data_IF_172876569479
#
_entry.id   IF_172876569479
#
_cell.length_a   1.000
_cell.length_b   1.000
_cell.length_c   1.000
_cell.angle_alpha   90.00
_cell.angle_beta   90.00
_cell.angle_gamma   90.00
#
_symmetry.space_group_name_H-M   'P 1'
#
loop_
_entity.id
_entity.type
_entity.pdbx_description
1 polymer ?
#
# COMPACT_ATOMS: atom_id res chain seq x y z
N UNK A 1 30.28 14.23 16.11
CA UNK A 1 30.14 15.08 14.74
C UNK A 1 29.58 16.73 15.28
N UNK A 2 30.58 17.78 15.41
CA UNK A 2 29.87 18.89 15.38
C UNK A 2 29.41 19.45 14.24
N UNK A 3 28.59 19.83 14.08
CA UNK A 3 28.21 20.95 12.87
C UNK A 3 27.79 21.94 12.95
N UNK A 4 29.16 23.18 12.48
CA UNK A 4 29.23 24.57 12.31
C UNK A 4 27.94 24.87 11.61
N UNK A 5 27.09 25.67 11.42
CA UNK A 5 26.25 25.97 9.99
C UNK A 5 27.00 27.86 10.45
N UNK A 6 26.90 28.46 9.10
CA UNK A 6 27.75 29.77 9.21
C UNK A 6 25.93 30.35 8.86
N UNK A 7 26.05 31.80 9.61
CA UNK A 7 24.72 32.24 9.88
C UNK A 7 24.88 32.73 8.36
N UNK A 8 23.42 33.15 7.50
CA UNK A 8 22.71 33.36 6.68
C UNK A 8 22.09 34.92 6.97
N UNK A 9 22.75 35.67 6.03
CA UNK A 9 22.00 37.15 6.48
C UNK A 9 20.79 38.13 5.18
N UNK A 10 19.81 37.71 5.49
CA UNK A 10 18.43 38.12 4.46
C UNK A 10 18.66 39.35 4.63
N UNK A 11 18.76 39.85 2.98
CA UNK A 11 18.42 41.16 2.63
C UNK A 11 16.98 40.81 1.62
N UNK A 12 16.09 41.75 2.61
CA UNK A 12 14.61 41.93 1.98
C UNK A 12 14.63 43.21 0.87
N UNK A 13 14.32 42.78 -0.84
CA UNK A 13 13.84 43.84 -1.31
C UNK A 13 12.74 42.80 -2.14
N UNK A 14 11.48 43.62 -2.42
CA UNK A 14 10.30 43.25 -2.66
C UNK A 14 10.64 43.30 -3.97
N UNK A 15 9.29 42.94 -4.97
CA UNK A 15 8.97 43.32 -6.78
C UNK A 15 7.88 42.44 -6.63
N UNK A 16 6.21 43.32 -6.47
CA UNK A 16 5.12 42.81 -6.92
C UNK A 16 5.08 43.25 -8.88
N UNK A 17 5.07 41.76 -9.78
CA UNK A 17 4.54 42.46 -10.75
C UNK A 17 3.48 41.52 -11.68
N UNK A 18 2.40 42.34 -11.55
CA UNK A 18 0.62 41.84 -12.27
C UNK A 18 0.72 41.54 -13.49
N UNK A 19 0.46 40.68 -13.96
CA UNK A 19 0.40 40.33 -15.74
C UNK A 19 -0.82 40.13 -15.67
N UNK A 20 -1.53 41.06 -16.85
CA UNK A 20 -2.93 40.39 -16.78
C UNK A 20 -3.22 39.76 -18.17
N UNK A 21 -4.60 38.96 -17.92
CA UNK A 21 -5.14 38.82 -19.52
C UNK A 21 -4.49 38.56 -20.47
N UNK A 22 -5.04 37.05 -20.91
CA UNK A 22 -4.77 35.82 -21.96
C UNK A 22 -6.08 35.30 -22.35
N UNK A 23 -6.94 35.67 -23.02
CA UNK A 23 -8.46 34.44 -22.45
C UNK A 23 -8.07 33.51 -24.21
N UNK A 24 -8.07 32.15 -23.71
CA UNK A 24 -8.11 31.51 -24.83
C UNK A 24 -9.40 30.84 -25.12
N UNK A 25 -9.95 30.67 -26.39
CA UNK A 25 -11.48 29.88 -26.73
C UNK A 25 -11.01 28.81 -26.97
N UNK A 26 -11.20 27.82 -26.14
CA UNK A 26 -11.73 26.33 -26.64
C UNK A 26 -12.19 25.59 -27.39
N UNK A 27 -11.73 25.10 -28.66
CA UNK A 27 -12.40 25.01 -29.67
C UNK A 27 -13.21 23.47 -29.29
N UNK A 28 -14.31 22.93 -29.38
CA UNK A 28 -14.84 21.68 -29.21
C UNK A 28 -14.47 20.77 -29.86
N UNK A 29 -13.67 20.34 -29.90
CA UNK A 29 -12.83 18.87 -30.95
C UNK A 29 -13.66 17.37 -30.78
N UNK A 30 -14.05 17.36 -31.96
CA UNK A 30 -14.92 16.52 -31.98
C UNK A 30 -13.92 15.23 -31.62
N UNK A 31 -14.99 14.54 -30.86
CA UNK A 31 -14.74 12.97 -30.07
C UNK A 31 -14.58 11.95 -31.47
N UNK A 32 -13.50 11.43 -31.77
CA UNK A 32 -13.64 10.40 -32.72
C UNK A 32 -14.21 9.01 -32.02
N UNK A 33 -14.98 8.91 -33.06
CA UNK A 33 -15.68 7.73 -32.81
C UNK A 33 -14.35 6.37 -33.21
N UNK A 34 -14.62 5.35 -31.74
CA UNK A 34 -13.75 4.18 -31.90
C UNK A 34 -14.76 3.74 -33.22
N UNK A 35 -13.55 2.77 -34.19
CA UNK A 35 -14.19 1.93 -35.46
C UNK A 35 -14.49 0.82 -34.66
N UNK A 36 -15.87 1.01 -34.29
CA UNK A 36 -16.32 -0.27 -33.99
C UNK A 36 -16.24 -2.20 -34.65
N UNK A 37 -15.40 -2.33 -33.97
CA UNK A 37 -14.76 -3.83 -34.02
C UNK A 37 -15.44 -4.99 -35.00
N UNK A 38 -15.59 -5.69 -35.61
CA UNK A 38 -16.69 -7.15 -36.29
C UNK A 38 -17.35 -7.80 -35.18
N UNK A 39 -17.92 -7.86 -34.72
CA UNK A 39 -18.82 -8.47 -33.52
C UNK A 39 -18.66 -9.78 -33.51
N UNK A 40 -18.15 -10.28 -34.91
CA UNK A 40 -18.12 -12.25 -35.34
C UNK A 40 -16.87 -12.61 -35.10
N UNK A 41 -15.79 -11.68 -34.60
CA UNK A 41 -14.04 -12.42 -34.50
C UNK A 41 -14.42 -12.77 -32.67
N UNK A 42 -14.45 -14.23 -32.43
CA UNK A 42 -14.56 -14.68 -31.68
C UNK A 42 -12.55 -14.15 -31.08
N UNK A 43 -13.16 -13.40 -29.79
CA UNK A 43 -11.63 -13.00 -29.24
C UNK A 43 -11.39 -14.39 -28.67
N UNK A 44 -9.80 -15.07 -29.33
CA UNK A 44 -9.14 -16.14 -28.74
C UNK A 44 -9.29 -15.89 -27.03
N UNK A 45 -9.52 -17.62 -26.46
CA UNK A 45 -9.38 -17.79 -25.54
C UNK A 45 -8.17 -17.43 -24.35
N UNK A 46 -8.00 -17.07 -23.41
CA UNK A 46 -6.67 -16.93 -22.41
C UNK A 46 -5.96 -18.11 -22.75
N UNK A 47 -6.22 -19.17 -22.61
CA UNK A 47 -5.05 -20.56 -23.02
C UNK A 47 -4.90 -20.36 -24.61
N UNK A 48 -5.37 -20.24 -25.80
CA UNK A 48 -4.65 -19.74 -26.94
C UNK A 48 -3.79 -18.66 -27.21
N UNK A 49 -4.12 -17.54 -25.88
CA UNK A 49 -3.33 -16.72 -25.98
C UNK A 49 -1.95 -16.75 -24.93
N UNK A 50 -1.69 -18.35 -24.53
CA UNK A 50 -0.83 -18.75 -23.87
C UNK A 50 -1.07 -18.84 -22.36
N UNK A 51 -2.06 -18.17 -21.50
CA UNK A 51 -1.90 -17.80 -20.62
C UNK A 51 -2.25 -19.47 -19.85
N UNK A 52 -1.86 -19.80 -18.66
CA UNK A 52 -1.97 -20.82 -17.72
C UNK A 52 -2.66 -20.40 -16.66
N UNK A 53 -3.77 -20.94 -16.45
CA UNK A 53 -4.78 -20.91 -15.30
C UNK A 53 -4.31 -21.51 -13.95
N UNK A 54 -4.70 -21.16 -12.68
CA UNK A 54 -4.31 -21.96 -11.46
C UNK A 54 -5.67 -21.81 -10.78
N UNK A 55 -6.04 -22.54 -10.12
CA UNK A 55 -7.27 -22.42 -9.10
C UNK A 55 -6.58 -21.96 -7.96
N UNK A 56 -7.55 -20.73 -7.35
CA UNK A 56 -7.00 -20.49 -5.59
C UNK A 56 -7.91 -21.52 -4.53
N UNK A 57 -7.36 -21.58 -3.53
CA UNK A 57 -8.16 -21.70 -2.33
C UNK A 57 -7.97 -20.67 -1.28
N UNK A 58 -9.14 -20.39 -1.11
CA UNK A 58 -9.44 -19.69 0.07
C UNK A 58 -9.25 -19.53 1.65
N UNK A 59 -8.22 -19.10 2.03
CA UNK A 59 -7.75 -19.09 3.27
C UNK A 59 -8.41 -18.13 4.25
N UNK A 60 -8.84 -18.34 5.19
CA UNK A 60 -9.51 -17.58 6.39
C UNK A 60 -7.99 -17.72 7.19
N UNK A 61 -8.20 -16.31 7.51
CA UNK A 61 -7.38 -15.83 8.79
C UNK A 61 -7.69 -15.32 9.65
N UNK A 62 -7.19 -15.95 11.11
CA UNK A 62 -7.65 -15.00 12.16
C UNK A 62 -6.52 -13.96 12.82
N UNK A 63 -5.21 -14.59 12.52
CA UNK A 63 -4.47 -13.45 13.06
C UNK A 63 -3.64 -13.14 11.95
N UNK A 64 -4.21 -11.69 11.79
CA UNK A 64 -4.06 -11.46 10.71
C UNK A 64 -2.26 -10.75 10.75
N UNK A 65 -1.13 -11.40 10.18
CA UNK A 65 0.50 -10.66 10.29
C UNK A 65 1.12 -9.92 9.06
N UNK A 66 0.34 -10.13 7.55
CA UNK A 66 0.31 -9.49 6.65
C UNK A 66 0.22 -8.21 6.59
N UNK A 67 1.57 -7.77 6.54
CA UNK A 67 1.37 -5.89 6.07
C UNK A 67 0.89 -5.93 5.09
N UNK A 68 0.33 -4.66 4.73
CA UNK A 68 -0.15 -3.74 3.77
C UNK A 68 -0.01 -2.70 3.59
N UNK A 69 -0.15 -1.92 2.52
CA UNK A 69 0.25 -0.46 2.74
C UNK A 69 -1.46 0.18 2.79
N UNK A 70 -1.87 -0.01 1.96
CA UNK A 70 -3.47 0.36 2.47
C UNK A 70 -4.45 -0.80 3.35
N UNK A 71 -5.42 -0.99 3.71
CA UNK A 71 -5.58 -1.17 4.40
C UNK A 71 -6.08 -1.14 5.67
N UNK A 72 -6.97 -0.95 6.11
CA UNK A 72 -8.24 -0.85 7.12
C UNK A 72 -9.38 -0.87 7.64
N UNK A 73 -9.44 -0.61 8.86
CA UNK A 73 -11.09 -1.08 9.16
C UNK A 73 -12.02 0.33 8.83
N UNK A 74 -13.16 -0.74 8.11
CA UNK A 74 -14.11 0.17 7.51
C UNK A 74 -15.59 -0.06 8.76
N UNK A 75 -15.91 0.99 8.46
CA UNK A 75 -17.56 1.33 9.73
C UNK A 75 -18.16 0.91 9.23
N UNK A 76 -19.09 -0.06 9.82
CA UNK A 76 -20.22 -0.97 9.18
C UNK A 76 -21.48 -1.19 10.32
N UNK A 77 -21.43 -0.17 11.28
CA UNK A 77 -22.49 -0.46 12.09
C UNK A 77 -22.37 1.16 13.57
N UNK A 78 -23.68 1.29 13.79
CA UNK A 78 -24.50 2.21 14.68
C UNK A 78 -24.36 1.25 15.70
N UNK A 79 -24.30 2.11 16.63
CA UNK A 79 -25.33 1.18 18.21
C UNK A 79 -27.17 0.96 17.31
N UNK A 80 -27.81 -0.09 17.62
CA UNK A 80 -29.04 -0.73 17.10
C UNK A 80 -29.76 -0.17 15.45
N UNK A 81 -28.44 -0.06 14.77
CA UNK A 81 -28.81 0.20 13.26
C UNK A 81 -28.63 -1.55 12.67
N UNK A 82 -29.53 -1.76 11.32
CA UNK A 82 -29.27 -2.57 10.48
C UNK A 82 -28.56 -1.89 9.50
N UNK A 83 -27.42 -2.59 8.87
CA UNK A 83 -26.43 -2.09 7.96
C UNK A 83 -26.29 -3.23 6.79
N UNK A 84 -25.23 -2.93 6.01
CA UNK A 84 -24.66 -4.39 5.25
C UNK A 84 -22.80 -3.50 5.11
N UNK A 85 -22.83 -4.82 5.12
CA UNK A 85 -21.20 -4.99 4.28
C UNK A 85 -21.32 -4.92 3.14
N UNK A 86 -20.19 -4.26 2.16
CA UNK A 86 -20.54 -3.53 0.91
C UNK A 86 -19.74 -4.58 -0.22
N UNK A 87 -20.37 -5.73 0.13
CA UNK A 87 -19.74 -7.12 -0.40
C UNK A 87 -20.80 -7.61 -1.68
N UNK A 88 -20.55 -8.40 -2.44
CA UNK A 88 -21.38 -8.53 -3.68
C UNK A 88 -22.40 -10.12 -3.36
N UNK A 89 -23.69 -9.18 -3.60
CA UNK A 89 -24.67 -10.48 -3.16
C UNK A 89 -25.31 -10.21 -4.17
N UNK A 90 -25.68 -10.85 -5.20
CA UNK A 90 -26.90 -10.95 -6.35
C UNK A 90 -28.17 -10.69 -5.90
N UNK A 91 -28.27 -9.33 -6.48
CA UNK A 91 -29.91 -8.91 -6.67
C UNK A 91 -30.08 -8.34 -4.72
N UNK A 92 -28.74 -8.22 -4.41
CA UNK A 92 -28.82 -6.95 -2.47
C UNK A 92 -28.18 -6.23 -2.91
N UNK A 93 -27.63 -5.36 -1.96
CA UNK A 93 -26.97 -3.72 -1.69
C UNK A 93 -25.83 -4.85 -0.68
N UNK A 94 -26.07 -6.04 -0.13
CA UNK A 94 -24.64 -6.23 0.29
C UNK A 94 -25.00 -7.59 1.42
N UNK A 95 -24.14 -8.08 2.33
CA UNK A 95 -24.30 -9.03 3.86
C UNK A 95 -25.00 -8.26 4.86
N UNK A 96 -26.30 -8.86 5.10
CA UNK A 96 -26.99 -7.96 5.77
C UNK A 96 -26.39 -7.98 7.33
N UNK A 97 -26.18 -7.14 8.34
CA UNK A 97 -25.26 -7.22 9.73
C UNK A 97 -26.37 -6.23 10.74
N UNK A 98 -26.42 -6.34 11.73
CA UNK A 98 -27.06 -5.57 12.84
C UNK A 98 -26.42 -5.56 14.21
N UNK A 99 -25.96 -4.51 14.40
CA UNK A 99 -25.44 -3.38 15.37
C UNK A 99 -25.74 -3.51 16.40
N UNK A 100 -25.17 -4.26 18.11
CA UNK A 100 -26.09 -4.08 18.73
C UNK A 100 -24.58 -3.54 20.22
N UNK A 101 -25.34 -3.13 21.39
CA UNK A 101 -24.02 -2.47 22.04
C UNK A 101 -22.75 -3.11 22.32
N UNK A 102 -23.22 -4.77 22.48
CA UNK A 102 -21.49 -5.64 23.19
C UNK A 102 -21.80 -6.93 21.48
N UNK A 103 -22.22 -6.56 20.87
CA UNK A 103 -22.28 -7.78 20.38
C UNK A 103 -22.99 -7.12 18.56
N UNK A 104 -22.36 -8.01 17.00
CA UNK A 104 -22.77 -7.65 16.04
C UNK A 104 -23.57 -8.99 15.50
N UNK A 105 -23.96 -9.12 14.82
CA UNK A 105 -25.02 -10.44 14.40
C UNK A 105 -24.90 -10.04 12.67
N UNK A 106 -24.91 -10.96 11.82
CA UNK A 106 -24.77 -11.33 10.68
C UNK A 106 -25.68 -12.32 10.25
N UNK A 107 -26.25 -11.72 8.85
CA UNK A 107 -26.66 -12.66 7.91
C UNK A 107 -26.23 -13.23 7.17
N UNK A 108 -25.38 -14.26 6.98
CA UNK A 108 -23.99 -15.01 6.30
C UNK A 108 -24.02 -15.26 5.35
N UNK A 109 -25.50 -16.14 4.87
CA UNK A 109 -26.14 -16.88 3.75
C UNK A 109 -27.36 -15.93 3.22
N UNK A 110 -27.43 -14.79 3.56
CA UNK A 110 -28.89 -14.17 2.83
C UNK A 110 -30.13 -14.64 2.81
N UNK A 111 -29.98 -15.21 4.15
CA UNK A 111 -31.55 -16.05 4.40
C UNK A 111 -32.69 -14.96 4.96
N UNK A 112 -31.71 -14.43 5.56
CA UNK A 112 -33.03 -13.12 6.29
C UNK A 112 -32.82 -13.31 7.73
N UNK A 113 -32.05 -14.06 8.12
CA UNK A 113 -31.63 -14.57 9.76
C UNK A 113 -30.31 -14.27 10.03
N UNK A 114 -30.44 -14.29 11.30
CA UNK A 114 -28.74 -13.43 11.98
C UNK A 114 -28.33 -14.62 12.18
N UNK A 115 -27.43 -15.23 11.43
CA UNK A 115 -26.81 -16.48 11.79
C UNK A 115 -25.55 -16.81 12.55
N UNK A 116 -24.67 -15.50 12.67
CA UNK A 116 -23.67 -15.75 13.43
C UNK A 116 -23.99 -14.45 14.13
N UNK A 117 -23.25 -14.43 15.49
CA UNK A 117 -23.16 -13.02 16.67
C UNK A 117 -21.93 -13.02 17.14
N UNK A 118 -20.86 -12.14 17.11
CA UNK A 118 -19.74 -11.74 17.17
C UNK A 118 -19.74 -10.76 18.37
N UNK A 119 -19.32 -10.95 20.02
CA UNK A 119 -19.49 -10.14 21.13
C UNK A 119 -17.57 -9.97 21.19
N UNK A 120 -16.21 -10.68 20.56
CA UNK A 120 -15.28 -10.16 20.84
C UNK A 120 -14.58 -9.87 20.08
N UNK A 121 -13.64 -8.34 20.67
CA UNK A 121 -12.92 -7.98 19.10
C UNK A 121 -12.02 -8.53 19.06
N UNK A 122 -12.03 -8.37 17.23
CA UNK A 122 -10.76 -8.78 16.36
C UNK A 122 -11.88 -10.46 16.40
N UNK A 123 -12.68 -11.00 16.41
CA UNK A 123 -12.78 -11.80 16.28
C UNK A 123 -13.76 -12.02 14.97
N UNK A 124 -13.93 -13.18 13.89
CA UNK A 124 -14.20 -13.13 12.61
C UNK A 124 -15.78 -14.38 12.24
N UNK A 125 -16.04 -13.90 11.20
CA UNK A 125 -16.94 -15.38 10.56
C UNK A 125 -16.14 -15.33 9.67
N UNK A 126 -17.32 -16.37 8.57
CA UNK A 126 -17.13 -16.29 6.97
C UNK A 126 -18.90 -16.36 6.28
N UNK A 127 -18.63 -15.31 5.47
CA UNK A 127 -20.22 -14.66 5.36
C UNK A 127 -19.99 -15.66 3.45
N UNK A 128 -21.14 -15.73 2.86
CA UNK A 128 -20.84 -16.04 1.17
C UNK A 128 -21.52 -15.12 0.78
N UNK A 129 -20.23 -14.66 -0.45
CA UNK A 129 -20.37 -13.57 -1.69
C UNK A 129 -21.22 -14.31 -2.81
N UNK A 130 -21.99 -13.64 -3.11
CA UNK A 130 -23.20 -13.98 -4.37
C UNK A 130 -22.63 -12.91 -6.19
N UNK A 131 -22.12 -13.11 -6.47
CA UNK A 131 -20.87 -12.82 -7.80
C UNK A 131 -22.33 -12.23 -8.49
N UNK A 132 -22.22 -11.74 -9.76
CA UNK A 132 -23.33 -11.18 -11.10
C UNK A 132 -23.95 -12.44 -11.52
N UNK A 133 -22.99 -13.26 -12.22
CA UNK A 133 -23.02 -14.25 -12.45
C UNK A 133 -23.54 -16.03 -11.77
N UNK A 134 -23.69 -15.80 -10.13
CA UNK A 134 -24.51 -16.27 -9.78
C UNK A 134 -23.36 -17.43 -9.13
N UNK A 135 -21.54 -17.10 -8.82
CA UNK A 135 -20.93 -17.73 -8.44
C UNK A 135 -20.93 -17.17 -7.31
N UNK A 136 -20.47 -18.67 -5.97
CA UNK A 136 -20.86 -18.11 -4.49
C UNK A 136 -19.34 -18.26 -4.42
N UNK A 137 -18.63 -17.88 -3.16
CA UNK A 137 -17.45 -17.83 -2.43
C UNK A 137 -17.61 -17.43 -1.31
N UNK A 138 -16.91 -18.25 -0.73
CA UNK A 138 -16.26 -17.71 0.99
C UNK A 138 -15.66 -16.44 1.03
N UNK A 139 -15.74 -15.43 2.35
CA UNK A 139 -15.44 -14.16 2.33
C UNK A 139 -15.27 -14.04 4.15
N UNK A 140 -14.12 -14.13 4.40
CA UNK A 140 -14.15 -14.13 5.68
C UNK A 140 -13.72 -12.71 6.04
N UNK A 141 -14.48 -12.00 7.54
CA UNK A 141 -14.33 -11.04 7.94
C UNK A 141 -14.43 -10.81 9.15
N UNK A 142 -13.45 -9.67 9.77
CA UNK A 142 -13.31 -9.56 11.50
C UNK A 142 -13.91 -8.43 11.45
N UNK A 143 -14.32 -8.47 13.01
CA UNK A 143 -14.83 -6.87 13.42
C UNK A 143 -14.02 -6.20 14.69
N UNK A 144 -14.34 -5.02 14.72
CA UNK A 144 -13.28 -4.88 15.52
C UNK A 144 -14.41 -3.94 16.66
N UNK A 145 -14.73 -3.27 17.84
CA UNK A 145 -15.15 -2.56 18.71
C UNK A 145 -14.80 -1.11 17.86
N UNK A 146 -15.46 -0.04 17.62
CA UNK A 146 -15.08 1.35 17.68
C UNK A 146 -15.57 1.76 18.75
N UNK A 147 -15.45 3.40 18.65
CA UNK A 147 -16.12 4.14 19.35
C UNK A 147 -17.48 4.66 19.59
N UNK A 148 -18.39 5.01 20.89
CA UNK A 148 -19.38 5.34 21.06
C UNK A 148 -20.14 4.18 20.78
N UNK A 149 -20.07 2.71 20.86
CA UNK A 149 -20.88 1.44 20.50
C UNK A 149 -20.71 1.40 18.93
N UNK A 150 -19.74 1.98 18.43
CA UNK A 150 -20.16 1.35 16.49
C UNK A 150 -19.29 -0.01 16.72
N UNK A 151 -19.17 -0.38 15.13
CA UNK A 151 -18.45 -1.71 15.03
C UNK A 151 -17.69 -1.45 13.39
N UNK A 152 -16.52 -1.94 13.55
CA UNK A 152 -15.75 -1.57 12.45
C UNK A 152 -15.34 -3.05 11.95
N UNK A 153 -15.07 -3.27 10.43
CA UNK A 153 -14.95 -4.88 9.83
C UNK A 153 -13.89 -4.20 9.20
N UNK A 154 -13.50 -5.23 8.91
CA UNK A 154 -12.46 -5.94 7.44
C UNK A 154 -11.92 -6.93 7.39
N UNK A 155 -11.90 -7.74 5.67
CA UNK A 155 -11.39 -8.60 5.55
C UNK A 155 -10.40 -9.35 6.81
N UNK A 156 -10.67 -10.83 6.60
CA UNK A 156 -10.08 -11.89 7.25
C UNK A 156 -9.22 -13.34 6.28
N UNK A 157 -9.08 -12.67 5.37
CA UNK A 157 -8.50 -14.20 4.49
C UNK A 157 -7.88 -13.49 3.04
N UNK A 158 -7.59 -14.38 2.87
CA UNK A 158 -7.35 -14.26 0.90
C UNK A 158 -7.48 -15.77 0.07
N UNK A 159 -7.11 -15.37 -0.91
CA UNK A 159 -7.46 -16.20 -1.73
C UNK A 159 -5.26 -16.84 -2.12
N UNK A 160 -5.01 -18.33 -2.31
CA UNK A 160 -4.08 -18.60 -2.59
C UNK A 160 -3.91 -19.32 -3.43
N UNK A 161 -2.89 -19.29 -4.43
CA UNK A 161 -2.70 -20.74 -5.60
C UNK A 161 -1.05 -20.62 -5.72
N UNK A 162 -1.11 -21.89 -6.07
CA UNK A 162 0.98 -22.30 -6.18
C UNK A 162 1.10 -22.30 -6.83
N UNK A 163 1.99 -21.35 -7.93
CA UNK A 163 2.37 -20.73 -9.63
C UNK A 163 4.12 -21.14 -9.52
N UNK A 164 4.87 -22.71 -9.99
CA UNK A 164 5.87 -23.06 -10.15
C UNK A 164 6.53 -23.03 -8.63
N UNK A 165 5.93 -23.97 -7.64
CA UNK A 165 6.46 -23.72 -6.91
C UNK A 165 6.26 -22.61 -5.27
N UNK A 166 6.55 -21.06 -6.12
CA UNK A 166 5.78 -19.84 -5.24
C UNK A 166 4.54 -19.82 -4.78
N UNK A 167 3.95 -19.66 -3.73
CA UNK A 167 2.59 -18.91 -3.19
C UNK A 167 2.31 -17.71 -3.83
N UNK A 168 1.46 -17.32 -3.76
CA UNK A 168 0.36 -16.13 -4.24
C UNK A 168 -0.44 -16.08 -3.78
N UNK A 169 -0.53 -15.10 -3.02
CA UNK A 169 -1.68 -14.59 -2.09
C UNK A 169 -2.40 -13.55 -2.75
N UNK A 170 -3.66 -13.56 -3.01
CA UNK A 170 -4.26 -12.53 -3.55
C UNK A 170 -5.64 -11.58 -2.59
N UNK A 171 -5.48 -10.60 -1.94
CA UNK A 171 -6.09 -9.45 -1.37
C UNK A 171 -7.41 -8.95 -1.67
N UNK A 172 -8.46 -9.04 -1.45
CA UNK A 172 -9.50 -8.34 -1.04
C UNK A 172 -8.92 -6.45 -0.45
N UNK A 173 -8.34 -5.80 -0.95
CA UNK A 173 -7.60 -4.75 0.16
C UNK A 173 -8.50 -3.37 0.16
N UNK A 174 -9.67 -3.31 -0.15
CA UNK A 174 -10.42 -2.49 -0.14
C UNK A 174 -11.76 -2.25 0.24
N UNK A 175 -11.84 -3.95 0.94
CA UNK A 175 -13.18 -4.77 1.93
C UNK A 175 -14.21 -4.41 0.75
N UNK A 176 -14.03 -4.78 -0.54
CA UNK A 176 -15.63 -4.55 -1.56
C UNK A 176 -16.01 -5.85 -1.98
N UNK A 177 -15.28 -7.30 -1.85
CA UNK A 177 -15.20 -8.54 -1.70
C UNK A 177 -14.83 -8.67 -3.79
N UNK A 178 -14.21 -8.09 -3.76
CA UNK A 178 -12.97 -8.36 -5.50
C UNK A 178 -12.26 -8.25 -5.01
N UNK A 179 -11.46 -9.03 -6.06
CA UNK A 179 -9.89 -9.45 -6.54
C UNK A 179 -9.29 -9.23 -7.57
N UNK A 180 -9.71 -8.62 -8.47
CA UNK A 180 -9.47 -8.20 -9.76
C UNK A 180 -8.72 -6.71 -10.16
N UNK A 181 -8.97 -5.77 -8.92
CA UNK A 181 -8.77 -4.85 -9.09
C UNK A 181 -7.03 -3.81 -8.70
N UNK A 182 -6.69 -4.37 -9.94
CA UNK A 182 -5.03 -3.66 -9.68
C UNK A 182 -4.87 -2.20 -9.32
N UNK A 183 -4.09 -1.96 -8.64
CA UNK A 183 -3.50 -1.39 -7.67
C UNK A 183 -4.45 -0.63 -6.06
N UNK A 184 -5.70 -1.32 -6.16
CA UNK A 184 -6.37 -0.85 -5.06
C UNK A 184 -6.35 -2.53 -4.29
N UNK A 185 -6.64 -3.21 -5.06
CA UNK A 185 -6.10 -4.96 -4.01
C UNK A 185 -4.93 -5.30 -3.67
N UNK A 186 -4.34 -6.43 -2.98
CA UNK A 186 -2.91 -6.89 -3.19
C UNK A 186 -2.83 -8.59 -3.13
N UNK A 187 -1.65 -8.23 -3.37
CA UNK A 187 -0.38 -9.43 -3.57
C UNK A 187 0.40 -9.96 -2.97
N UNK A 188 0.56 -10.70 -2.35
CA UNK A 188 1.46 -11.47 -1.54
C UNK A 188 2.23 -12.31 -2.37
N UNK A 189 3.29 -12.53 -2.74
CA UNK A 189 4.22 -13.61 -3.32
C UNK A 189 5.21 -14.18 -2.36
N UNK A 190 5.51 -15.28 -2.23
CA UNK A 190 5.98 -16.60 -1.28
C UNK A 190 5.89 -16.17 0.59
N UNK A 191 4.41 -15.46 0.91
CA UNK A 191 3.91 -15.50 2.13
C UNK A 191 5.07 -14.41 2.53
N UNK A 192 6.03 -13.62 1.94
CA UNK A 192 7.04 -12.43 3.04
C UNK A 192 6.35 -12.27 4.43
N UNK A 193 5.46 -11.67 4.59
CA UNK A 193 4.96 -11.31 5.63
C UNK A 193 4.62 -9.93 5.40
N UNK A 194 4.60 -9.24 3.59
CA UNK A 194 4.03 -7.96 3.20
C UNK A 194 3.53 -8.80 1.93
N UNK A 195 2.28 -7.65 1.38
CA UNK A 195 1.72 -7.77 0.03
C UNK A 195 2.02 -6.19 -0.14
N UNK A 196 2.05 -6.57 -1.72
CA UNK A 196 2.28 -5.13 -2.87
C UNK A 196 0.62 -4.88 -2.84
N UNK A 197 0.68 -3.52 -3.83
CA UNK A 197 -0.54 -3.38 -4.76
C UNK A 197 -0.60 -4.84 -5.88
N UNK A 198 -2.03 -5.08 -6.03
CA UNK A 198 -1.73 -5.72 -7.28
C UNK A 198 -1.57 -5.20 -8.31
N UNK A 199 -0.93 -6.16 -9.49
CA UNK A 199 -0.22 -5.77 -10.54
C UNK A 199 -0.35 -6.21 -11.55
N UNK A 200 -0.26 -5.60 -12.81
CA UNK A 200 -0.50 -6.84 -14.12
C UNK A 200 0.63 -7.72 -14.15
N UNK A 201 2.03 -7.34 -13.33
CA UNK A 201 3.10 -7.92 -13.59
C UNK A 201 3.66 -8.27 -12.28
N UNK A 202 3.36 -9.58 -12.08
CA UNK A 202 4.31 -10.17 -11.00
C UNK A 202 5.17 -11.24 -10.80
N UNK A 203 6.63 -11.10 -10.18
CA UNK A 203 8.35 -11.74 -10.13
C UNK A 203 7.28 -13.06 -9.28
N UNK A 204 7.13 -14.14 -9.49
CA UNK A 204 7.22 -15.39 -9.36
C UNK A 204 8.59 -16.57 -9.67
N UNK A 205 9.22 -16.90 -8.46
CA UNK A 205 10.04 -17.88 -7.79
C UNK A 205 11.60 -16.59 -8.75
N UNK A 206 11.37 -15.45 -8.93
CA UNK A 206 12.64 -14.95 -9.62
C UNK A 206 12.45 -14.45 -11.42
N UNK A 207 11.24 -15.13 -11.65
CA UNK A 207 10.45 -15.15 -13.55
C UNK A 207 9.62 -13.92 -12.95
N UNK A 208 9.34 -13.06 -14.22
CA UNK A 208 8.16 -12.27 -14.45
C UNK A 208 7.19 -12.80 -15.27
N UNK A 209 5.75 -12.78 -14.36
CA UNK A 209 4.88 -13.12 -15.76
C UNK A 209 3.62 -12.08 -15.15
N UNK A 210 2.97 -11.68 -16.36
CA UNK A 210 1.55 -11.01 -16.74
C UNK A 210 0.82 -12.35 -15.79
N UNK A 211 0.19 -10.78 -15.09
CA UNK A 211 -0.88 -11.78 -13.88
C UNK A 211 -2.22 -11.19 -14.04
N UNK A 212 -3.83 -11.91 -14.54
CA UNK A 212 -4.75 -11.83 -14.29
C UNK A 212 -5.61 -12.31 -12.96
N UNK A 213 -6.35 -11.94 -12.82
CA UNK A 213 -7.00 -12.75 -11.57
C UNK A 213 -8.96 -12.88 -11.58
N UNK A 214 -9.61 -13.48 -11.37
CA UNK A 214 -10.85 -13.59 -11.85
C UNK A 214 -11.46 -12.87 -10.28
N UNK A 215 -12.24 -11.81 -11.00
CA UNK A 215 -12.91 -11.25 -9.79
C UNK A 215 -13.44 -11.24 -8.57
N UNK A 216 -13.63 -12.78 -8.37
CA UNK A 216 -14.00 -13.53 -6.92
C UNK A 216 -12.90 -13.77 -6.59
N UNK A 217 -11.93 -14.31 -7.38
CA UNK A 217 -10.25 -14.64 -6.46
C UNK A 217 -10.08 -16.19 -6.80
N UNK A 218 -11.14 -17.37 -7.43
CA UNK A 218 -11.03 -18.68 -7.23
C UNK A 218 -9.91 -18.77 -8.42
N UNK A 219 -10.05 -18.10 -9.32
CA UNK A 219 -8.98 -18.72 -10.48
C UNK A 219 -8.15 -17.19 -11.00
N UNK A 220 -6.51 -17.95 -11.36
CA UNK A 220 -5.78 -16.88 -11.59
C UNK A 220 -5.40 -17.46 -12.92
N UNK A 221 -4.84 -16.78 -13.84
CA UNK A 221 -3.97 -16.58 -15.16
C UNK A 221 -3.01 -16.06 -15.18
N UNK A 222 -2.08 -16.64 -15.54
CA UNK A 222 -0.20 -16.30 -15.40
C UNK A 222 0.18 -16.49 -16.82
N UNK A 223 0.92 -15.78 -17.61
CA UNK A 223 1.51 -15.91 -18.80
C UNK A 223 3.05 -15.17 -18.58
N UNK A 224 4.34 -15.68 -18.84
CA UNK A 224 5.57 -15.16 -18.78
C UNK A 224 5.54 -14.12 -19.62
N UNK A 225 5.92 -12.62 -18.79
CA UNK A 225 6.14 -11.91 -19.37
C UNK A 225 7.56 -11.57 -20.62
N UNK A 226 6.91 -11.12 -21.89
CA UNK A 226 7.47 -11.56 -23.13
C UNK A 226 8.31 -9.77 -23.58
N UNK A 227 7.95 -8.94 -22.52
CA UNK A 227 8.06 -7.33 -22.63
C UNK A 227 9.67 -7.55 -22.10
N UNK A 228 10.35 -5.82 -22.73
CA UNK A 228 12.28 -5.68 -21.84
C UNK A 228 12.06 -5.70 -20.25
N UNK A 229 12.88 -6.16 -20.24
CA UNK A 229 13.37 -6.53 -18.43
C UNK A 229 14.97 -5.54 -18.04
N UNK A 230 15.38 -5.17 -17.58
CA UNK A 230 16.56 -5.10 -16.59
C UNK A 230 16.64 -5.57 -15.23
N UNK A 231 17.62 -5.09 -14.53
CA UNK A 231 17.79 -5.51 -13.11
C UNK A 231 17.99 -4.23 -12.00
N UNK A 232 17.31 -4.55 -11.18
CA UNK A 232 17.34 -3.56 -9.97
C UNK A 232 17.38 -3.54 -8.77
N UNK A 233 18.76 -3.63 -8.42
CA UNK A 233 19.55 -3.92 -7.03
C UNK A 233 19.41 -2.32 -6.17
N UNK A 234 18.46 -2.28 -5.73
CA UNK A 234 18.02 -1.41 -4.75
C UNK A 234 18.51 -1.81 -3.29
N UNK A 235 18.81 -3.34 -2.55
CA UNK A 235 19.15 -3.79 -1.59
C UNK A 235 20.60 -3.04 -1.19
N UNK A 236 21.46 -3.34 -2.70
CA UNK A 236 23.22 -3.30 -2.24
C UNK A 236 23.53 -1.70 -1.62
N UNK A 237 22.54 -1.13 -2.15
CA UNK A 237 23.23 0.53 -2.20
C UNK A 237 22.55 1.24 -0.91
N UNK A 238 21.40 0.46 -0.07
CA UNK A 238 20.71 0.88 0.71
C UNK A 238 21.57 0.88 2.40
N UNK A 239 21.64 2.08 2.30
CA UNK A 239 22.45 2.80 3.70
C UNK A 239 22.29 2.83 4.59
N UNK A 240 21.81 1.56 6.15
CA UNK A 240 20.97 1.99 7.34
C UNK A 240 21.89 1.39 8.33
N UNK A 241 21.25 1.95 9.48
CA UNK A 241 21.90 1.11 11.02
C UNK A 241 20.37 0.11 11.22
N UNK A 242 19.24 -0.05 10.23
CA UNK A 242 18.42 -1.17 9.85
C UNK A 242 18.47 -1.66 8.66
N UNK A 243 17.63 -2.74 8.45
CA UNK A 243 17.47 -3.80 7.53
C UNK A 243 16.34 -3.57 6.77
N UNK A 244 16.30 -3.69 5.39
CA UNK A 244 14.92 -3.53 4.61
C UNK A 244 14.09 -4.93 5.26
N UNK A 245 12.78 -4.15 5.42
CA UNK A 245 11.99 -5.62 5.88
C UNK A 245 11.16 -5.87 4.00
N UNK A 246 10.96 -3.93 3.67
CA UNK A 246 10.29 -3.97 2.21
C UNK A 246 10.70 -2.89 1.51
N UNK A 247 10.92 -3.28 0.44
CA UNK A 247 11.27 -1.73 -0.51
C UNK A 247 10.70 -1.96 -1.85
N UNK A 248 9.02 -1.25 -1.71
CA UNK A 248 8.33 -1.55 -3.34
C UNK A 248 8.52 -0.20 -4.24
N UNK A 249 8.98 -0.59 -5.41
CA UNK A 249 9.18 0.35 -6.65
C UNK A 249 8.24 -0.37 -7.30
N UNK A 250 7.45 1.08 -7.91
CA UNK A 250 6.38 1.11 -8.94
C UNK A 250 6.45 1.65 -10.27
N UNK A 251 5.96 1.33 -11.35
CA UNK A 251 5.90 1.44 -12.70
C UNK A 251 4.70 1.01 -13.14
N UNK A 252 3.74 2.33 -13.46
CA UNK A 252 2.45 1.88 -13.98
C UNK A 252 1.59 1.17 -12.90
N UNK A 253 0.86 0.40 -13.16
CA UNK A 253 0.61 -0.40 -12.28
C UNK A 253 1.24 -1.70 -11.91
N UNK A 254 2.37 -1.94 -11.99
CA UNK A 254 3.55 -3.03 -11.20
C UNK A 254 4.01 -2.22 -10.22
N UNK A 255 4.24 -2.90 -9.38
CA UNK A 255 4.57 -3.13 -8.03
C UNK A 255 5.61 -3.81 -7.57
N UNK A 256 6.55 -3.69 -7.38
CA UNK A 256 8.08 -4.83 -7.27
C UNK A 256 8.76 -4.27 -5.79
N UNK A 257 8.28 -5.49 -4.53
CA UNK A 257 9.26 -5.98 -3.26
C UNK A 257 10.31 -6.34 -3.96
N UNK A 258 11.37 -5.72 -3.83
CA UNK A 258 12.75 -5.91 -4.10
C UNK A 258 13.45 -6.83 -2.83
N UNK A 259 12.68 -6.85 -1.58
CA UNK A 259 12.84 -7.77 -0.43
C UNK A 259 12.09 -8.91 -0.81
N UNK A 260 11.25 -9.53 -1.40
CA UNK A 260 10.55 -10.56 -1.60
C UNK A 260 11.24 -11.69 -2.74
N UNK A 261 12.46 -10.64 -3.64
CA UNK A 261 12.95 -11.67 -4.40
C UNK A 261 14.45 -12.17 -3.34
N UNK A 262 14.99 -13.22 -4.15
CA UNK A 262 15.93 -14.12 -3.12
C UNK A 262 17.40 -13.37 -3.73
N UNK A 263 17.60 -12.95 -4.91
CA UNK A 263 18.47 -11.99 -5.77
C UNK A 263 18.76 -10.26 -5.45
N UNK A 264 19.76 -10.36 -5.08
CA UNK A 264 20.17 -8.60 -4.46
C UNK A 264 19.68 -7.81 -5.76
N UNK A 265 19.66 -8.16 -6.91
CA UNK A 265 19.12 -7.45 -8.44
C UNK A 265 18.06 -8.25 -9.01
N UNK A 266 16.63 -7.56 -8.22
CA UNK A 266 15.30 -7.98 -8.70
C UNK A 266 15.30 -7.73 -10.20
N UNK A 267 14.90 -9.15 -10.96
CA UNK A 267 14.46 -8.64 -12.55
C UNK A 267 13.22 -8.29 -12.93
N UNK A 268 12.65 -7.25 -13.55
CA UNK A 268 11.60 -6.62 -13.38
C UNK A 268 12.05 -5.75 -14.88
N UNK A 269 10.55 -5.45 -15.55
CA UNK A 269 10.20 -5.09 -16.77
C UNK A 269 11.20 -3.14 -16.55
N UNK A 270 11.49 -2.98 -17.77
CA UNK A 270 12.41 -1.97 -18.25
C UNK A 270 11.53 -0.68 -18.27
N UNK A 271 12.09 0.42 -17.72
CA UNK A 271 11.66 1.58 -17.70
C UNK A 271 11.65 2.54 -16.05
N UNK A 272 11.24 3.69 -16.24
CA UNK A 272 10.73 4.47 -15.02
C UNK A 272 10.47 3.57 -13.93
N UNK A 273 10.52 4.18 -12.69
CA UNK A 273 10.42 3.63 -11.66
C UNK A 273 10.37 4.75 -10.48
N UNK A 274 9.41 4.62 -9.72
CA UNK A 274 9.57 5.66 -8.52
C UNK A 274 9.12 4.72 -7.46
N UNK A 275 10.20 5.05 -5.87
CA UNK A 275 9.71 4.80 -5.11
C UNK A 275 8.16 4.73 -4.29
N UNK A 276 7.72 3.77 -3.94
CA UNK A 276 6.02 3.76 -3.65
C UNK A 276 6.18 3.56 -2.19
N UNK A 277 7.05 2.65 -1.43
CA UNK A 277 7.21 2.95 0.05
C UNK A 277 7.75 1.64 0.95
N UNK A 278 7.42 1.42 2.17
CA UNK A 278 8.20 0.20 2.57
C UNK A 278 8.63 0.46 4.13
N UNK A 279 9.55 -0.66 4.66
CA UNK A 279 9.83 -0.41 6.23
C UNK A 279 11.40 -1.11 6.28
N UNK A 280 11.43 -0.27 7.12
CA UNK A 280 13.03 -0.32 7.86
C UNK A 280 12.98 -0.91 9.15
N UNK A 281 13.94 -1.81 9.30
CA UNK A 281 13.46 -2.59 10.67
C UNK A 281 14.83 -2.63 11.31
N UNK A 282 15.13 -2.34 12.45
CA UNK A 282 16.09 -2.84 13.44
C UNK A 282 16.72 -4.62 13.69
N UNK A 283 18.01 -4.30 13.54
CA UNK A 283 17.95 -5.86 13.40
C UNK A 283 17.78 -6.77 14.59
N UNK A 284 18.13 -6.27 15.95
CA UNK A 284 17.43 -6.69 16.85
C UNK A 284 15.83 -7.01 17.30
N UNK A 285 15.14 -6.48 16.08
CA UNK A 285 13.38 -6.49 15.92
C UNK A 285 13.19 -5.14 17.13
N UNK A 286 11.95 -5.24 17.23
CA UNK A 286 11.71 -3.98 18.06
C UNK A 286 11.48 -2.66 17.83
N UNK A 287 12.23 -1.87 16.73
CA UNK A 287 12.15 -0.85 16.14
C UNK A 287 12.08 -0.95 14.90
N UNK A 288 11.01 -0.06 13.96
CA UNK A 288 10.78 0.13 12.83
C UNK A 288 10.88 1.48 12.54
N UNK A 289 10.81 1.97 10.94
CA UNK A 289 10.18 3.43 10.33
C UNK A 289 9.38 2.64 9.27
N UNK A 290 8.50 3.15 9.01
CA UNK A 290 7.80 3.08 7.11
C UNK A 290 8.66 4.05 6.90
N UNK A 291 8.41 3.70 5.05
CA UNK A 291 8.92 4.52 3.88
C UNK A 291 8.07 4.98 3.00
N UNK A 292 8.16 6.26 2.74
CA UNK A 292 7.55 6.81 1.58
C UNK A 292 8.42 7.96 0.59
N UNK A 293 8.02 7.81 -0.64
CA UNK A 293 8.73 8.72 -1.75
C UNK A 293 9.06 9.34 -1.35
N UNK A 294 8.44 10.77 -0.41
CA UNK A 294 8.94 11.81 -0.36
C UNK A 294 9.69 12.46 -1.44
N UNK A 295 11.06 12.95 -1.54
CA UNK A 295 11.07 13.51 -2.28
C UNK A 295 12.67 12.73 -3.29
N UNK A 296 12.22 11.53 -3.36
CA UNK A 296 13.03 10.80 -4.13
C UNK A 296 12.61 10.45 -5.78
N UNK A 297 13.73 11.02 -6.70
CA UNK A 297 13.67 10.94 -7.86
C UNK A 297 13.23 9.46 -8.27
N UNK A 298 12.19 9.17 -9.91
CA UNK A 298 12.85 8.30 -10.30
C UNK A 298 13.74 7.69 -10.49
N UNK A 299 14.14 6.15 -10.34
CA UNK A 299 14.84 5.28 -10.72
C UNK A 299 14.70 4.57 -12.48
N UNK A 300 16.09 4.52 -13.58
CA UNK A 300 15.56 3.98 -14.51
C UNK A 300 16.44 3.12 -14.80
N UNK A 301 15.14 1.93 -15.11
CA UNK A 301 15.69 0.83 -15.11
C UNK A 301 15.94 0.16 -16.53
N UNK A 302 17.44 0.37 -17.00
CA UNK A 302 17.56 -0.32 -18.62
C UNK A 302 16.82 -1.75 -19.09
N UNK A 303 16.92 -1.51 -20.23
CA UNK A 303 16.97 -2.60 -20.80
C UNK A 303 18.29 -4.06 -20.53
N UNK A 304 18.32 -5.56 -20.18
CA UNK A 304 20.00 -5.89 -19.96
C UNK A 304 20.80 -5.22 -19.28
N UNK A 305 20.51 -4.34 -18.33
CA UNK A 305 20.83 -3.84 -17.34
C UNK A 305 21.17 -4.05 -15.87
N UNK A 306 21.91 -3.74 -14.99
CA UNK A 306 21.67 -3.57 -13.29
C UNK A 306 21.62 -2.26 -13.22
N UNK A 307 20.72 -1.70 -12.81
CA UNK A 307 20.72 -0.28 -11.91
C UNK A 307 20.74 -0.49 -10.08
N UNK A 308 21.38 0.25 -9.95
CA UNK A 308 21.92 0.33 -8.58
C UNK A 308 21.01 1.38 -7.97
N UNK A 309 20.57 1.57 -7.09
CA UNK A 309 20.30 2.76 -6.08
C UNK A 309 20.71 3.11 -4.66
N UNK A 310 21.75 4.39 -5.03
CA UNK A 310 22.36 4.52 -3.69
C UNK A 310 21.46 5.60 -3.18
N UNK A 311 21.34 4.87 -1.36
CA UNK A 311 20.05 5.84 -0.77
C UNK A 311 20.39 5.30 0.70
N UNK A 312 19.55 5.85 1.51
CA UNK A 312 19.31 5.81 3.03
C UNK A 312 19.85 6.71 3.59
N UNK A 313 21.20 6.41 3.98
CA UNK A 313 22.12 7.52 4.94
C UNK A 313 22.90 8.45 3.89
N UNK A 314 23.31 9.52 4.11
CA UNK A 314 22.92 10.25 5.38
C UNK A 314 21.33 11.01 5.49
N UNK A 315 20.83 10.81 6.65
CA UNK A 315 19.88 11.36 7.09
C UNK A 315 19.70 13.15 6.91
N UNK A 316 18.24 13.88 6.62
CA UNK A 316 18.13 14.80 6.71
C UNK A 316 16.89 15.10 7.23
N UNK A 317 16.85 16.27 8.36
CA UNK A 317 15.83 16.57 9.20
C UNK A 317 14.91 18.27 8.63
N UNK A 318 13.68 18.05 8.17
CA UNK A 318 12.97 18.93 8.05
C UNK A 318 11.93 19.64 8.96
N UNK A 319 11.52 20.85 9.35
CA UNK A 319 10.87 21.14 10.56
C UNK A 319 10.74 22.63 10.59
N UNK A 320 9.47 23.24 10.69
CA UNK A 320 9.55 24.23 10.96
C UNK A 320 9.67 25.02 12.56
N UNK A 321 10.16 25.77 12.57
CA UNK A 321 9.84 26.55 14.30
C UNK A 321 9.64 27.58 14.27
N UNK A 322 9.05 28.41 15.41
CA UNK A 322 9.14 29.74 16.06
C UNK A 322 9.87 30.02 17.48
N UNK A 323 10.41 31.06 17.46
CA UNK A 323 11.09 31.42 18.65
C UNK A 323 10.04 32.57 19.04
N UNK A 324 9.56 32.54 20.29
CA UNK A 324 8.70 33.47 20.85
C UNK A 324 8.99 33.60 22.32
N UNK A 325 8.64 34.61 23.23
CA UNK A 325 9.19 34.87 24.61
C UNK A 325 10.39 34.11 25.33
N UNK A 326 11.65 33.49 24.02
CA UNK A 326 12.80 33.09 24.12
C UNK A 326 12.47 31.53 24.49
N UNK A 327 11.48 31.07 23.78
CA UNK A 327 11.19 29.50 24.11
C UNK A 327 11.76 28.94 22.32
N UNK A 328 11.83 27.93 22.06
CA UNK A 328 11.76 27.71 20.46
C UNK A 328 10.40 26.57 20.64
N UNK A 329 9.66 26.88 19.34
CA UNK A 329 8.55 25.99 19.51
C UNK A 329 8.32 25.33 18.25
N UNK A 330 8.32 23.68 18.00
CA UNK A 330 8.71 23.12 17.17
C UNK A 330 7.82 22.72 16.55
N UNK A 331 6.99 22.94 15.55
CA UNK A 331 5.92 22.05 14.85
C UNK A 331 5.87 20.68 14.37
N UNK A 332 5.63 19.68 14.96
CA UNK A 332 5.68 18.41 14.87
C UNK A 332 4.87 18.22 13.96
N UNK A 333 3.72 18.54 13.21
CA UNK A 333 3.38 17.69 11.77
C UNK A 333 4.08 18.53 10.59
N UNK A 334 5.23 19.15 10.84
CA UNK A 334 6.32 19.93 9.69
C UNK A 334 7.43 18.99 9.65
N UNK A 335 7.61 18.11 10.54
CA UNK A 335 8.88 17.23 10.40
C UNK A 335 8.75 16.52 9.56
N UNK A 336 10.06 16.03 9.06
CA UNK A 336 10.18 15.55 7.98
C UNK A 336 11.78 14.63 8.03
N UNK A 337 12.23 13.47 8.05
CA UNK A 337 13.10 12.64 7.97
C UNK A 337 13.23 12.32 6.37
N UNK A 338 14.10 12.57 6.14
CA UNK A 338 14.91 11.87 4.91
C UNK A 338 16.18 11.27 4.71
N UNK A 339 15.95 10.24 3.78
CA UNK A 339 17.52 9.98 3.51
C UNK A 339 18.35 10.84 2.31
N UNK A 340 19.61 10.00 1.93
CA UNK A 340 20.17 10.90 1.09
C UNK A 340 19.85 11.03 -0.49
N UNK A 341 19.17 10.16 -0.60
CA UNK A 341 17.82 9.98 -2.00
C UNK A 341 16.95 10.13 -2.17
N UNK A 342 16.24 11.14 -1.07
CA UNK A 342 15.22 11.67 -0.80
C UNK A 342 13.77 10.86 -0.35
N UNK A 343 13.90 9.76 -0.41
CA UNK A 343 13.13 8.72 0.56
C UNK A 343 12.98 9.08 1.68
N UNK A 344 11.41 9.64 2.56
CA UNK A 344 10.71 10.05 3.54
C UNK A 344 10.52 8.60 4.44
N UNK A 345 11.38 8.49 6.18
CA UNK A 345 11.42 7.83 7.03
C UNK A 345 10.40 8.47 8.25
N UNK A 346 8.65 7.18 8.54
CA UNK A 346 7.90 8.04 8.93
C UNK A 346 7.23 7.08 9.96
N UNK A 347 6.85 7.38 10.95
CA UNK A 347 5.76 6.50 11.83
C UNK A 347 6.88 5.20 12.79
N UNK A 348 7.90 5.89 13.22
CA UNK A 348 8.94 5.29 14.11
C UNK A 348 7.77 4.25 15.28
N UNK A 349 8.47 3.37 15.42
CA UNK A 349 8.20 2.32 16.09
C UNK A 349 8.66 1.65 17.07
N UNK A 350 8.57 1.72 18.39
CA UNK A 350 7.87 2.49 19.19
C UNK A 350 8.27 4.08 18.92
N UNK A 351 7.29 5.19 18.86
CA UNK A 351 7.68 6.55 18.88
C UNK A 351 8.67 7.22 19.43
N UNK A 352 9.41 6.62 20.22
CA UNK A 352 10.16 6.70 21.30
C UNK A 352 11.59 6.61 20.78
N UNK A 353 11.65 6.16 19.10
CA UNK A 353 12.67 5.84 18.61
C UNK A 353 12.82 6.93 17.52
N UNK A 354 11.73 7.99 17.65
CA UNK A 354 11.93 9.59 16.85
C UNK A 354 13.14 10.08 16.75
N UNK A 355 13.50 10.88 16.09
CA UNK A 355 14.43 12.05 16.41
C UNK A 355 14.16 12.58 17.45
N UNK A 356 15.58 13.60 18.18
CA UNK A 356 15.21 14.65 19.34
C UNK A 356 15.98 15.64 18.90
N UNK A 357 15.16 16.60 19.06
CA UNK A 357 15.61 17.88 18.50
C UNK A 357 16.27 18.31 19.72
N UNK A 358 17.93 18.99 19.72
CA UNK A 358 18.46 19.26 20.95
C UNK A 358 18.34 21.46 20.28
N UNK A 359 18.42 22.07 21.15
CA UNK A 359 18.24 23.32 21.08
C UNK A 359 19.46 23.63 21.93
N UNK A 360 20.77 24.89 21.60
CA UNK A 360 21.92 25.18 22.55
C UNK A 360 21.99 26.38 22.41
N UNK A 361 22.08 26.91 23.55
CA UNK A 361 22.16 28.16 23.42
C UNK A 361 23.65 29.26 23.09
N UNK A 362 24.05 30.09 22.40
CA UNK A 362 25.40 30.93 21.92
C UNK A 362 27.00 30.27 22.78
N UNK A 363 26.55 29.41 24.17
CA UNK A 363 27.79 29.19 24.88
C UNK A 363 28.27 27.48 24.66
N UNK A 364 27.01 26.60 23.72
CA UNK A 364 27.06 25.52 23.70
C UNK A 364 26.49 24.93 24.19
N UNK A 365 25.43 25.39 25.59
CA UNK A 365 24.79 25.20 26.91
C UNK A 365 23.17 24.48 26.42
N UNK A 366 23.15 23.37 26.65
CA UNK A 366 21.62 22.78 26.01
C UNK A 366 20.58 23.25 26.83
N UNK A 367 19.65 24.25 25.17
CA UNK A 367 18.70 25.62 26.30
C UNK A 367 17.48 24.64 26.18
N UNK A 368 16.90 23.56 25.20
CA UNK A 368 15.51 22.99 25.71
C UNK A 368 16.02 21.53 24.57
N UNK A 369 15.58 20.97 25.06
CA UNK A 369 15.18 19.22 24.17
C UNK A 369 13.95 18.74 24.49
N UNK A 370 13.28 18.49 23.00
CA UNK A 370 11.98 17.96 22.42
C UNK A 370 12.18 16.19 22.00
N UNK A 371 11.74 15.65 22.33
CA UNK A 371 10.97 14.39 21.72
C UNK A 371 10.01 14.56 21.23
N UNK A 372 10.03 14.32 19.91
CA UNK A 372 8.98 13.97 19.16
C UNK A 372 8.34 13.13 19.12
N UNK A 373 6.93 13.45 19.69
CA UNK A 373 6.17 11.88 19.89
C UNK A 373 5.35 12.51 18.71
N UNK A 374 4.63 11.41 17.73
CA UNK A 374 3.62 11.59 17.08
C UNK A 374 2.63 11.18 17.63
N UNK A 375 1.31 11.90 18.53
CA UNK A 375 -0.03 11.77 18.79
C UNK A 375 -0.62 10.29 18.15
#
# INVERSE_FOLDING_TARGET
MKWVVPALVFALAGGLAVADGGGTTVEKGKVAEKPAGNPNKAEPGLAELGWKSYDATYVPVKDWTMKVMHGGYAAVASKNGNQVLPLPVKDKDGVAVKGEQFAIEVDGNHDGKMDERIKTDGDMCVVSVVYADGTIAPYAVRFQKGGGGTWNWQRSGFWMATINKTQLGVLDNNNNGKYDENGEDAVSVGLTGYATPLSDVVSLGGTLYNLKVEENGKKLWVKEYDGETGKLDARSGHKSMGMLGSAMFQKGHTYIDICTIKDKAAVVPAGSYEFFGGECKAPSGGQSALMRKGNMVAVEVKKDDTTKVAWGMDLKIDFDFDISGGTVSILVSTLHVYGGSGEEYYQFTPPAFMPVVQVFNPKGEQAQKGSMAMC
#
